data_IF_182866611639
#
_entry.id   IF_182866611639
#
_cell.length_a   1.000
_cell.length_b   1.000
_cell.length_c   1.000
_cell.angle_alpha   90.00
_cell.angle_beta   90.00
_cell.angle_gamma   90.00
#
_symmetry.space_group_name_H-M   'P 1'
#
loop_
_entity.id
_entity.type
_entity.pdbx_description
1 polymer ?
#
# COMPACT_ATOMS: atom_id res chain seq x y z
N UNK A 1 -83.76 -26.68 11.01
CA UNK A 1 -82.43 -25.57 11.87
C UNK A 1 -81.19 -26.35 11.87
N UNK A 2 -80.45 -26.29 11.04
CA UNK A 2 -79.01 -27.37 10.91
C UNK A 2 -78.03 -26.65 11.09
N UNK A 3 -77.16 -26.07 12.25
CA UNK A 3 -76.10 -25.12 12.16
C UNK A 3 -74.52 -26.29 11.32
N UNK A 4 -73.64 -25.61 10.70
CA UNK A 4 -73.09 -26.24 10.22
C UNK A 4 -71.52 -25.47 10.89
N UNK A 5 -70.94 -26.58 11.64
CA UNK A 5 -69.54 -26.25 12.18
C UNK A 5 -69.03 -25.76 11.36
N UNK A 6 -68.31 -24.50 11.73
CA UNK A 6 -66.86 -23.86 11.21
C UNK A 6 -65.49 -24.34 11.28
N UNK A 7 -64.93 -25.07 10.20
CA UNK A 7 -63.75 -25.55 10.91
C UNK A 7 -62.75 -24.12 10.92
N UNK A 8 -61.95 -24.36 11.45
CA UNK A 8 -60.72 -23.51 11.72
C UNK A 8 -59.47 -23.53 10.56
N UNK A 9 -59.31 -22.32 9.74
CA UNK A 9 -58.62 -22.17 8.93
C UNK A 9 -56.78 -23.10 9.42
N UNK A 10 -55.95 -23.98 8.72
CA UNK A 10 -54.61 -24.29 8.92
C UNK A 10 -53.68 -23.35 8.84
N UNK A 11 -53.20 -23.32 9.64
CA UNK A 11 -51.67 -22.31 9.79
C UNK A 11 -50.58 -23.39 8.91
N UNK A 12 -50.48 -22.24 7.27
CA UNK A 12 -49.12 -22.69 6.88
C UNK A 12 -48.10 -22.75 7.50
N UNK A 13 -47.46 -23.82 6.96
CA UNK A 13 -46.15 -24.82 7.40
C UNK A 13 -44.61 -23.51 7.31
N UNK A 14 -44.59 -23.44 8.86
CA UNK A 14 -42.66 -23.18 9.20
C UNK A 14 -41.76 -22.40 7.60
N UNK A 15 -41.40 -21.24 7.78
CA UNK A 15 -40.42 -20.45 6.93
C UNK A 15 -39.19 -21.44 7.18
N UNK A 16 -38.75 -21.68 5.74
CA UNK A 16 -37.67 -22.13 5.61
C UNK A 16 -36.03 -21.17 6.16
N UNK A 17 -35.47 -21.81 7.02
CA UNK A 17 -34.30 -21.17 7.69
C UNK A 17 -33.18 -20.39 6.56
N UNK A 18 -32.85 -19.27 7.22
CA UNK A 18 -32.24 -18.75 6.10
C UNK A 18 -30.84 -19.76 5.45
N UNK A 19 -30.43 -19.76 4.20
CA UNK A 19 -29.67 -20.76 3.62
C UNK A 19 -27.89 -19.47 4.51
N UNK A 20 -27.42 -20.59 4.99
CA UNK A 20 -25.83 -20.13 5.99
C UNK A 20 -24.79 -19.64 4.38
N UNK A 21 -24.95 -18.16 4.05
CA UNK A 21 -24.28 -17.84 2.93
C UNK A 21 -22.77 -18.06 3.28
N UNK A 22 -22.51 -19.32 2.74
CA UNK A 22 -20.99 -19.42 2.75
C UNK A 22 -20.21 -18.25 1.98
N UNK A 23 -19.67 -17.47 2.63
CA UNK A 23 -18.50 -16.37 1.97
C UNK A 23 -18.10 -17.09 1.58
N UNK A 24 -17.65 -17.59 0.55
CA UNK A 24 -16.74 -17.50 -0.05
C UNK A 24 -15.58 -16.65 0.35
N UNK A 25 -14.49 -17.01 0.74
CA UNK A 25 -13.50 -15.99 0.96
C UNK A 25 -12.56 -16.46 -0.48
N UNK A 26 -12.83 -16.24 -1.68
CA UNK A 26 -12.32 -15.77 -2.55
C UNK A 26 -11.07 -14.79 -2.35
N UNK A 27 -9.82 -15.20 -1.12
CA UNK A 27 -9.06 -14.32 -1.03
C UNK A 27 -8.90 -14.41 -2.87
N UNK A 28 -8.67 -13.11 -3.39
CA UNK A 28 -8.00 -13.29 -4.36
C UNK A 28 -6.61 -13.07 -4.46
N UNK A 29 -6.11 -14.49 -5.46
CA UNK A 29 -5.22 -15.11 -5.59
C UNK A 29 -3.96 -13.30 -5.34
N UNK A 30 -3.08 -13.98 -4.15
CA UNK A 30 -2.44 -12.23 -3.60
C UNK A 30 -1.10 -12.51 -4.83
N UNK A 31 -1.61 -11.48 -5.65
CA UNK A 31 -0.61 -11.64 -6.66
C UNK A 31 1.40 -10.63 -6.28
N UNK A 32 1.76 -11.75 -6.08
CA UNK A 32 2.77 -11.37 -5.09
C UNK A 32 4.29 -10.57 -6.32
N UNK A 33 4.32 -9.49 -5.94
CA UNK A 33 5.02 -8.56 -6.38
C UNK A 33 4.72 -7.42 -7.03
N UNK A 34 4.92 -6.09 -7.59
CA UNK A 34 5.78 -5.42 -6.23
C UNK A 34 5.02 -3.70 -7.21
N UNK A 35 4.03 -3.87 -7.35
CA UNK A 35 3.22 -2.73 -7.05
C UNK A 35 2.81 -1.98 -6.04
N UNK A 36 3.73 -1.49 -5.25
CA UNK A 36 2.45 -1.07 -3.57
C UNK A 36 1.83 0.39 -4.40
N UNK A 37 0.25 0.44 -4.00
CA UNK A 37 -0.46 1.36 -4.47
C UNK A 37 0.01 2.80 -3.30
N UNK A 38 0.46 3.65 -4.13
CA UNK A 38 0.11 5.34 -3.31
C UNK A 38 -0.79 5.33 -2.55
N UNK A 39 0.14 5.99 -1.33
CA UNK A 39 -1.55 6.79 -0.15
C UNK A 39 -2.20 7.74 -0.51
N UNK A 40 -3.14 8.05 -0.20
CA UNK A 40 -3.72 9.71 -0.93
C UNK A 40 -3.07 10.57 -0.60
N UNK A 41 -2.23 11.92 -1.10
CA UNK A 41 -1.22 12.86 -1.46
C UNK A 41 -0.09 12.39 -1.40
N UNK A 42 -0.23 11.17 -1.62
CA UNK A 42 1.72 10.57 -2.03
C UNK A 42 1.90 10.87 -3.29
N UNK A 43 3.13 11.45 -3.92
CA UNK A 43 3.74 11.24 -5.67
C UNK A 43 4.99 10.25 -5.12
N UNK A 44 4.84 9.66 -6.45
CA UNK A 44 6.45 8.98 -6.97
C UNK A 44 7.08 9.45 -7.97
N UNK A 45 8.21 10.04 -7.74
CA UNK A 45 8.98 10.87 -9.15
C UNK A 45 10.49 10.00 -8.94
N UNK A 46 10.84 10.01 -10.32
CA UNK A 46 12.26 9.25 -10.55
C UNK A 46 12.83 10.44 -10.94
N UNK A 47 14.43 10.91 -10.40
CA UNK A 47 15.12 11.58 -10.75
C UNK A 47 16.33 11.08 -11.23
N UNK A 48 16.38 11.31 -12.78
CA UNK A 48 17.97 10.63 -13.48
C UNK A 48 19.14 11.48 -13.16
N UNK A 49 20.07 10.67 -12.35
CA UNK A 49 21.05 10.88 -12.21
C UNK A 49 22.19 11.26 -13.04
N UNK A 50 23.34 11.91 -13.30
CA UNK A 50 24.23 12.38 -13.79
C UNK A 50 25.16 11.18 -14.24
N UNK A 51 25.10 9.89 -13.34
CA UNK A 51 25.75 9.18 -13.75
C UNK A 51 24.61 7.51 -14.81
N UNK A 52 23.83 8.20 -14.80
CA UNK A 52 22.76 7.95 -16.16
C UNK A 52 21.49 6.53 -15.11
N UNK A 53 21.45 6.67 -13.99
CA UNK A 53 20.76 5.89 -13.32
C UNK A 53 19.59 6.67 -12.35
N UNK A 54 17.91 6.43 -12.58
CA UNK A 54 17.29 6.92 -12.01
C UNK A 54 16.88 6.56 -10.58
N UNK A 55 16.70 7.47 -9.55
CA UNK A 55 16.71 7.19 -7.71
C UNK A 55 14.91 7.57 -7.80
N UNK A 56 14.62 6.83 -7.67
CA UNK A 56 13.21 6.57 -7.21
C UNK A 56 12.60 7.25 -6.09
N UNK A 57 11.45 8.24 -5.38
CA UNK A 57 11.67 9.20 -4.47
C UNK A 57 10.09 9.23 -4.83
N UNK A 58 9.50 8.56 -3.35
CA UNK A 58 8.05 9.19 -2.76
C UNK A 58 7.52 10.08 -2.22
N UNK A 59 7.25 11.38 -2.13
CA UNK A 59 7.03 12.21 -1.42
C UNK A 59 5.84 12.62 -1.31
N UNK A 60 5.68 13.11 0.26
CA UNK A 60 4.05 13.40 0.98
C UNK A 60 4.33 14.68 1.78
N UNK A 61 3.75 15.86 1.43
CA UNK A 61 3.54 17.00 1.65
C UNK A 61 2.75 17.17 2.76
N UNK A 62 2.45 18.12 3.94
CA UNK A 62 1.92 18.11 4.40
C UNK A 62 0.84 18.52 3.68
N UNK A 63 -0.68 18.08 4.22
CA UNK A 63 -1.97 18.21 3.40
C UNK A 63 -2.69 19.92 3.66
N UNK A 64 -2.05 20.47 4.79
CA UNK A 64 -2.53 21.97 4.88
C UNK A 64 -0.99 22.40 5.32
N UNK A 65 -0.99 23.92 4.25
CA UNK A 65 -0.08 25.09 4.56
C UNK A 65 0.25 25.01 6.20
N UNK A 66 1.26 24.86 6.35
CA UNK A 66 1.83 25.16 8.21
C UNK A 66 2.19 26.56 8.19
N UNK A 67 1.88 27.57 8.94
CA UNK A 67 2.43 28.75 9.56
C UNK A 67 3.91 28.88 9.75
N UNK A 68 4.54 27.54 9.50
CA UNK A 68 5.94 27.86 10.06
C UNK A 68 6.43 26.76 9.52
N UNK A 69 7.56 27.16 8.33
CA UNK A 69 8.06 26.05 7.57
C UNK A 69 8.64 24.81 8.06
N UNK A 70 8.56 24.18 8.17
CA UNK A 70 9.10 22.93 8.83
C UNK A 70 10.69 21.84 7.82
N UNK A 71 11.75 21.88 8.61
CA UNK A 71 12.49 21.21 7.77
C UNK A 71 12.20 19.50 7.33
N UNK A 72 12.51 19.76 6.02
CA UNK A 72 11.91 18.11 5.45
C UNK A 72 12.56 16.99 5.82
N UNK A 73 11.77 15.85 5.91
CA UNK A 73 12.57 14.62 6.46
C UNK A 73 12.64 14.10 5.51
N UNK A 74 14.14 13.24 4.97
CA UNK A 74 14.23 12.45 4.17
C UNK A 74 14.58 10.95 4.81
N UNK A 75 13.74 9.96 4.33
CA UNK A 75 13.84 8.71 4.96
C UNK A 75 14.58 7.93 3.86
N UNK A 76 16.03 7.20 4.71
CA UNK A 76 17.11 6.21 3.71
C UNK A 76 16.16 4.99 4.13
N UNK A 77 16.00 3.72 3.49
CA UNK A 77 15.59 2.71 4.05
C UNK A 77 17.40 1.68 4.27
N UNK A 78 17.50 0.52 4.71
CA UNK A 78 18.27 -0.64 4.56
C UNK A 78 18.05 -1.74 3.81
N UNK A 79 19.01 -2.60 3.71
CA UNK A 79 19.44 -3.95 3.06
C UNK A 79 17.76 -4.01 2.71
N UNK A 80 17.57 -4.86 1.66
CA UNK A 80 16.03 -5.64 1.11
C UNK A 80 14.47 -4.80 1.56
N UNK A 81 15.06 -3.58 1.42
CA UNK A 81 13.92 -2.39 1.60
C UNK A 81 13.85 -1.51 0.06
N UNK A 82 12.65 -0.83 -0.07
CA UNK A 82 13.02 0.53 -0.87
C UNK A 82 12.07 1.55 -0.21
N UNK A 83 12.22 2.64 -0.65
CA UNK A 83 10.93 3.89 -0.32
C UNK A 83 9.80 3.33 0.15
N UNK A 84 9.27 2.29 -0.28
CA UNK A 84 7.98 1.93 0.04
C UNK A 84 7.75 1.39 1.37
N UNK A 85 8.89 0.61 2.45
CA UNK A 85 8.49 0.60 3.66
C UNK A 85 8.23 1.74 4.56
N UNK A 86 8.52 3.01 3.89
CA UNK A 86 7.93 4.26 5.11
C UNK A 86 6.47 4.49 4.26
N UNK A 87 6.31 4.25 3.28
CA UNK A 87 5.02 4.82 2.26
C UNK A 87 3.94 4.74 3.51
N UNK A 88 3.41 3.47 3.63
CA UNK A 88 2.28 2.73 4.33
C UNK A 88 2.23 3.83 5.56
N UNK A 89 2.96 4.31 5.97
CA UNK A 89 2.63 4.52 8.00
C UNK A 89 3.37 6.02 8.58
N UNK A 90 4.93 5.72 7.70
CA UNK A 90 5.79 6.74 8.12
C UNK A 90 5.12 8.15 7.64
N UNK A 91 5.32 8.51 6.13
CA UNK A 91 4.86 9.65 5.24
C UNK A 91 4.17 10.11 6.03
N UNK A 92 2.76 9.08 5.97
CA UNK A 92 1.32 9.91 6.36
C UNK A 92 1.75 10.30 7.89
N UNK A 93 1.77 9.84 8.53
CA UNK A 93 2.30 10.20 10.19
C UNK A 93 2.83 11.60 10.06
N UNK A 94 3.90 11.88 9.72
CA UNK A 94 4.61 13.19 9.61
C UNK A 94 4.47 14.18 9.03
N UNK A 95 3.95 13.68 7.35
CA UNK A 95 3.15 14.90 6.82
C UNK A 95 2.00 15.56 7.18
N UNK A 96 1.05 14.80 8.41
CA UNK A 96 0.30 15.57 9.20
C UNK A 96 0.43 16.38 10.13
N UNK A 97 1.95 16.12 10.55
CA UNK A 97 2.31 16.41 11.75
C UNK A 97 2.79 17.96 11.11
N UNK A 98 3.16 18.13 9.82
CA UNK A 98 3.55 19.32 9.68
C UNK A 98 5.05 19.05 8.74
N UNK A 99 5.51 18.01 8.76
CA UNK A 99 6.66 17.84 7.67
C UNK A 99 6.60 17.84 6.59
N UNK A 100 7.27 18.15 5.42
CA UNK A 100 7.64 17.42 4.42
C UNK A 100 8.77 16.34 4.01
N UNK A 101 8.21 14.93 3.44
CA UNK A 101 8.44 13.83 3.88
C UNK A 101 9.12 13.43 2.38
N UNK A 102 10.04 12.79 2.16
CA UNK A 102 10.71 12.14 1.12
C UNK A 102 11.67 10.98 1.47
N UNK A 103 10.80 9.79 0.88
CA UNK A 103 11.29 8.66 0.51
C UNK A 103 12.54 8.26 -0.44
N UNK A 104 13.39 7.72 0.07
CA UNK A 104 14.45 7.74 -1.70
C UNK A 104 14.76 6.04 -1.46
N UNK A 105 14.77 5.42 -2.95
CA UNK A 105 14.73 3.87 -2.84
C UNK A 105 16.30 3.71 -3.45
N UNK A 106 17.45 3.41 -3.04
CA UNK A 106 18.53 3.27 -3.24
C UNK A 106 18.99 2.16 -4.02
N UNK A 107 19.59 2.32 -5.14
CA UNK A 107 19.82 1.26 -5.81
C UNK A 107 21.40 1.05 -5.81
N UNK A 108 21.58 -1.01 -5.24
CA UNK A 108 23.32 -0.85 -5.17
C UNK A 108 23.48 -1.09 -3.39
N UNK A 109 22.55 -1.32 -2.65
CA UNK A 109 23.18 -1.57 -1.17
C UNK A 109 24.24 -2.17 -0.43
N UNK A 110 24.12 -3.46 -1.17
CA UNK A 110 25.08 -4.31 -0.89
C UNK A 110 26.94 -3.82 -1.35
N UNK A 111 27.60 -3.41 -0.57
CA UNK A 111 28.90 -3.25 -0.23
C UNK A 111 29.23 -4.45 -0.23
N UNK A 112 29.95 -5.68 -0.98
CA UNK A 112 30.74 -6.44 -0.90
C UNK A 112 32.02 -5.68 -0.89
N UNK A 113 32.75 -6.09 0.57
CA UNK A 113 33.72 -5.91 0.89
C UNK A 113 34.90 -6.65 -0.24
N UNK A 114 35.58 -5.34 -1.34
CA UNK A 114 36.81 -6.34 -1.94
C UNK A 114 36.50 -6.86 -3.16
N UNK A 115 36.58 -6.40 -4.43
CA UNK A 115 37.56 -6.42 -4.97
C UNK A 115 37.92 -5.79 -6.30
N UNK A 116 39.14 -5.92 -7.28
CA UNK A 116 39.22 -4.74 -8.38
C UNK A 116 38.18 -5.04 -9.42
N UNK A 117 38.28 -3.95 -9.77
CA UNK A 117 37.70 -3.47 -11.18
C UNK A 117 36.84 -3.93 -12.45
N UNK A 118 35.43 -3.59 -12.89
CA UNK A 118 34.70 -3.58 -13.58
C UNK A 118 33.54 -4.34 -13.45
N UNK A 119 32.97 -4.39 -12.10
CA UNK A 119 31.27 -4.94 -12.20
C UNK A 119 30.71 -3.48 -12.53
N UNK A 120 29.73 -4.41 -13.98
CA UNK A 120 28.26 -3.76 -14.46
C UNK A 120 27.21 -4.34 -13.30
N UNK A 121 27.31 -3.33 -12.46
CA UNK A 121 25.89 -3.56 -11.63
C UNK A 121 24.46 -3.35 -12.02
N UNK A 122 23.97 -4.34 -12.44
CA UNK A 122 22.41 -4.56 -12.99
C UNK A 122 20.97 -4.41 -11.55
N UNK A 123 20.99 -3.58 -10.83
CA UNK A 123 20.46 -3.69 -9.96
C UNK A 123 18.66 -3.27 -10.90
N UNK A 124 18.39 -3.97 -12.06
CA UNK A 124 17.35 -4.09 -12.46
C UNK A 124 15.87 -3.84 -11.83
N UNK A 125 15.68 -2.82 -10.99
CA UNK A 125 14.38 -2.79 -10.61
C UNK A 125 13.39 -2.26 -11.65
N UNK A 126 13.33 -2.83 -12.98
CA UNK A 126 12.37 -2.43 -14.09
C UNK A 126 10.83 -2.75 -13.95
N UNK A 127 10.02 -2.59 -13.69
CA UNK A 127 8.42 -2.40 -13.64
C UNK A 127 8.14 -3.17 -12.27
N UNK A 128 7.99 -2.46 -11.21
CA UNK A 128 6.68 -2.97 -10.40
C UNK A 128 6.13 -1.85 -9.85
#
# INVERSE_FOLDING_TARGET
>A
MSATLAAAPFLPASLPAPARTRWRRTRPFLRAACAYALQEGQSRRFHRLPCGHDLEVITQLPPVPVPVERPPLVFVHGSFHAAWCWAEHWLPFFSRAGFPCYALSLRAQVVAHSLAQGVRWIASKRGC
#
